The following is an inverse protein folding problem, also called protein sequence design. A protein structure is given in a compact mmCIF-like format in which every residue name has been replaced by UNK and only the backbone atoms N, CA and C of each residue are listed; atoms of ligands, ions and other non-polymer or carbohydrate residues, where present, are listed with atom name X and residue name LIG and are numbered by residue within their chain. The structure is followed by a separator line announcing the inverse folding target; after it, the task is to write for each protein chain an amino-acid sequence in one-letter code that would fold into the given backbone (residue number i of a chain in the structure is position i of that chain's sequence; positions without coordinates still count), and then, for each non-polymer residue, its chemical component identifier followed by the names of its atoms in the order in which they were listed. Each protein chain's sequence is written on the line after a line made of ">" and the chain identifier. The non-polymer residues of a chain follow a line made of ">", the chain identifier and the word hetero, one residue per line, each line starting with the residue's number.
data_IF_473618687356
#
_entry.id   IF_473618687356
#
_cell.length_a   1.000
_cell.length_b   1.000
_cell.length_c   1.000
_cell.angle_alpha   90.00
_cell.angle_beta   90.00
_cell.angle_gamma   90.00
#
_symmetry.space_group_name_H-M   'P 1'
#
loop_
_entity.id
_entity.type
_entity.pdbx_description
1 polymer ?
#
# COMPACT_ATOMS: atom_id res chain seq x y z
N UNK A 1 3.92 21.72 -31.64
CA UNK A 1 3.43 20.57 -30.74
C UNK A 1 2.91 19.39 -31.29
N UNK A 2 1.66 19.33 -32.24
CA UNK A 2 1.79 18.25 -32.69
C UNK A 2 2.63 17.06 -33.23
N UNK A 3 3.45 17.75 -34.39
CA UNK A 3 4.60 17.18 -35.01
C UNK A 3 5.59 16.73 -34.28
N UNK A 4 5.95 17.36 -33.52
CA UNK A 4 6.94 17.17 -31.94
C UNK A 4 6.24 15.81 -31.27
N UNK A 5 5.11 16.15 -30.84
CA UNK A 5 4.44 14.85 -30.13
C UNK A 5 4.20 13.35 -30.96
N UNK A 6 4.49 13.73 -32.91
CA UNK A 6 4.45 12.35 -33.50
C UNK A 6 5.74 12.01 -33.62
N UNK A 7 6.56 12.84 -32.96
CA UNK A 7 7.82 11.99 -33.21
C UNK A 7 8.32 10.53 -32.59
N UNK A 8 8.98 9.30 -33.02
CA UNK A 8 8.81 8.46 -32.38
C UNK A 8 9.10 8.25 -31.58
N UNK A 9 10.77 9.16 -31.11
CA UNK A 9 11.02 9.32 -29.19
C UNK A 9 10.01 9.84 -28.49
N UNK A 10 8.93 10.86 -29.32
CA UNK A 10 8.11 11.05 -28.46
C UNK A 10 6.46 9.76 -28.17
N UNK A 11 6.51 9.14 -29.18
CA UNK A 11 5.39 8.27 -29.07
C UNK A 11 5.71 7.01 -28.04
N UNK A 12 7.15 6.63 -28.43
CA UNK A 12 7.92 5.71 -27.60
C UNK A 12 7.55 6.19 -25.57
N UNK A 13 8.12 7.03 -25.37
CA UNK A 13 7.94 8.04 -24.09
C UNK A 13 6.20 8.25 -23.84
N UNK A 14 5.26 8.73 -24.64
CA UNK A 14 4.24 8.27 -24.58
C UNK A 14 3.49 6.88 -23.81
N UNK A 15 3.92 5.85 -24.57
CA UNK A 15 3.93 4.40 -24.48
C UNK A 15 4.49 4.31 -22.73
N UNK A 16 5.30 4.50 -22.76
CA UNK A 16 6.30 4.19 -21.68
C UNK A 16 5.11 4.87 -20.30
N UNK A 17 4.91 6.35 -20.41
CA UNK A 17 3.88 6.98 -19.61
C UNK A 17 2.69 6.42 -19.17
N UNK A 18 2.14 5.77 -20.81
CA UNK A 18 0.55 5.43 -20.24
C UNK A 18 1.08 3.47 -19.51
N UNK A 19 1.94 2.93 -19.50
CA UNK A 19 2.57 1.91 -18.81
C UNK A 19 3.25 2.26 -17.34
N UNK A 20 3.52 3.47 -17.06
CA UNK A 20 3.40 3.57 -15.61
C UNK A 20 2.53 4.29 -15.13
N UNK A 21 1.43 4.80 -15.64
CA UNK A 21 0.56 4.95 -15.05
C UNK A 21 -0.69 4.01 -15.05
N UNK A 22 -0.87 3.49 -15.85
CA UNK A 22 -1.45 1.74 -15.58
C UNK A 22 -1.41 1.11 -14.37
N UNK A 23 0.39 1.04 -14.24
CA UNK A 23 1.04 0.51 -12.60
C UNK A 23 0.69 1.20 -11.67
N UNK A 24 0.52 2.35 -11.67
CA UNK A 24 -0.14 3.26 -10.52
C UNK A 24 -1.65 3.28 -9.87
N UNK A 25 -2.11 3.32 -11.68
CA UNK A 25 -4.04 3.19 -11.15
C UNK A 25 -3.97 1.46 -10.68
N UNK A 26 -3.13 0.82 -10.97
CA UNK A 26 -3.85 -0.91 -10.41
C UNK A 26 -2.85 -0.50 -9.38
N UNK A 27 -1.61 -0.10 -8.77
CA UNK A 27 -1.58 0.17 -7.51
C UNK A 27 -2.34 0.49 -6.80
N UNK A 28 -3.57 1.74 -6.92
CA UNK A 28 -4.41 2.80 -6.37
C UNK A 28 -6.03 1.85 -6.13
N UNK A 29 -5.65 0.47 -7.10
CA UNK A 29 -6.94 -0.31 -6.90
C UNK A 29 -6.60 -0.97 -6.10
N UNK A 30 -5.51 -1.81 -5.83
CA UNK A 30 -4.80 -2.59 -5.05
C UNK A 30 -4.73 -2.07 -3.68
N UNK A 31 -4.26 -1.20 -3.11
CA UNK A 31 -4.75 -0.10 -1.96
C UNK A 31 -6.04 0.10 -1.32
N UNK A 32 -6.75 0.39 -1.99
CA UNK A 32 -8.39 0.66 -2.06
C UNK A 32 -8.80 -1.34 -1.57
N UNK A 33 -8.47 -2.18 -2.41
CA UNK A 33 -9.00 -3.26 -1.82
C UNK A 33 -8.80 -4.03 -0.54
N UNK A 34 -7.23 -3.42 -0.77
CA UNK A 34 -6.89 -3.90 1.23
C UNK A 34 -7.30 -3.03 2.11
N UNK A 35 -7.40 -2.05 1.88
CA UNK A 35 -8.44 -1.10 2.66
C UNK A 35 -9.95 -1.56 2.90
N UNK A 36 -10.48 -1.97 2.29
CA UNK A 36 -11.77 -2.97 2.67
C UNK A 36 -11.67 -4.47 2.93
N UNK A 37 -10.56 -5.53 2.75
CA UNK A 37 -10.46 -6.93 3.32
C UNK A 37 -9.59 -6.31 4.27
N UNK A 38 -9.26 -5.51 5.08
CA UNK A 38 -8.45 -5.33 6.12
C UNK A 38 -10.08 -4.80 7.96
N UNK A 39 -11.00 -4.66 6.96
CA UNK A 39 -12.19 -4.11 7.88
C UNK A 39 -12.74 -5.44 8.24
N UNK A 40 -13.23 -5.44 9.94
CA UNK A 40 -13.65 -6.36 10.39
C UNK A 40 -15.05 -6.45 9.54
N UNK A 41 -15.62 -7.84 9.34
CA UNK A 41 -17.27 -7.69 9.11
C UNK A 41 -18.43 -7.17 9.78
N UNK A 42 -19.50 -6.67 9.47
CA UNK A 42 -20.49 -5.93 10.15
C UNK A 42 -20.88 -6.85 11.56
N UNK A 43 -21.32 -6.64 12.61
CA UNK A 43 -21.93 -6.95 13.43
C UNK A 43 -23.17 -8.07 13.39
N UNK A 44 -23.90 -7.23 12.15
CA UNK A 44 -25.03 -8.23 11.90
C UNK A 44 -24.70 -9.54 11.13
N UNK A 45 -23.91 -9.99 10.55
CA UNK A 45 -23.09 -11.05 9.90
C UNK A 45 -22.31 -11.58 11.04
N UNK A 46 -21.76 -11.27 11.91
CA UNK A 46 -20.58 -12.20 12.77
C UNK A 46 -21.72 -12.70 13.82
N UNK A 47 -23.01 -11.80 14.22
CA UNK A 47 -23.68 -12.34 15.35
C UNK A 47 -24.71 -13.89 14.75
N UNK A 48 -24.71 -14.14 13.88
CA UNK A 48 -25.13 -15.57 13.26
C UNK A 48 -24.38 -16.52 12.92
N UNK A 49 -24.33 -17.76 13.75
CA UNK A 49 -23.70 -18.99 14.19
C UNK A 49 -23.17 -19.35 12.92
N UNK A 50 -21.91 -19.64 12.82
CA UNK A 50 -21.74 -20.79 11.38
C UNK A 50 -21.09 -21.57 11.45
N UNK A 51 -21.09 -22.83 10.97
CA UNK A 51 -20.15 -23.70 10.90
C UNK A 51 -18.60 -23.50 10.83
N UNK A 52 -17.86 -24.01 11.64
CA UNK A 52 -16.18 -23.94 11.92
C UNK A 52 -15.70 -24.43 10.63
N UNK A 53 -16.13 -25.68 9.96
CA UNK A 53 -15.66 -25.72 8.79
C UNK A 53 -16.47 -24.98 7.33
N UNK A 54 -15.39 -24.72 6.60
CA UNK A 54 -15.94 -23.37 5.54
C UNK A 54 -15.29 -22.22 6.10
N UNK A 55 -15.42 -21.86 7.38
CA UNK A 55 -15.08 -20.33 7.93
C UNK A 55 -13.57 -20.30 7.90
N UNK A 56 -13.32 -21.42 8.43
CA UNK A 56 -11.34 -21.02 8.90
C UNK A 56 -10.94 -22.67 8.21
N UNK A 57 -9.64 -22.02 7.96
CA UNK A 57 -8.79 -23.27 7.16
C UNK A 57 -7.74 -23.55 8.72
N UNK A 58 -7.26 -24.49 9.20
CA UNK A 58 -6.04 -24.91 10.07
C UNK A 58 -4.27 -24.35 9.57
N UNK A 59 -4.50 -24.47 7.98
CA UNK A 59 -3.15 -24.49 7.61
C UNK A 59 -3.26 -22.72 7.19
N UNK A 60 -3.89 -21.62 7.28
CA UNK A 60 -4.14 -20.09 6.82
C UNK A 60 -4.10 -20.04 8.33
N UNK A 61 -3.53 -18.40 8.01
CA UNK A 61 -3.89 -17.37 9.26
C UNK A 61 -5.25 -16.69 8.90
N UNK A 62 -5.81 -16.78 10.76
CA UNK A 62 -7.07 -16.19 10.45
C UNK A 62 -6.58 -14.69 10.17
N UNK A 63 -7.99 -14.32 9.09
CA UNK A 63 -8.15 -13.28 8.69
C UNK A 63 -8.83 -12.18 9.74
N UNK A 64 -8.71 -11.24 9.12
CA UNK A 64 -9.72 -9.80 9.66
C UNK A 64 -11.00 -10.11 9.71
N UNK A 65 -11.11 -10.18 8.33
CA UNK A 65 -12.45 -10.63 7.92
C UNK A 65 -13.31 -12.13 8.52
N UNK A 66 -12.91 -12.96 8.78
CA UNK A 66 -13.27 -13.97 9.51
C UNK A 66 -13.04 -13.70 10.98
N UNK A 67 -12.94 -12.88 11.80
CA UNK A 67 -12.08 -12.65 13.12
C UNK A 67 -13.61 -12.07 13.45
N UNK A 68 -14.07 -12.35 15.00
CA UNK A 68 -15.57 -12.40 15.77
C UNK A 68 -16.54 -12.89 15.29
N UNK A 69 -16.36 -13.90 13.97
CA UNK A 69 -17.47 -14.64 14.13
C UNK A 69 -17.85 -15.68 15.25
N UNK A 70 -19.40 -16.08 14.95
CA UNK A 70 -19.70 -16.56 16.24
C UNK A 70 -19.81 -17.85 15.58
N UNK A 71 -19.47 -19.03 15.95
CA UNK A 71 -19.47 -20.52 15.10
C UNK A 71 -19.92 -21.67 16.31
N UNK A 72 -20.44 -22.38 15.45
CA UNK A 72 -21.26 -23.76 16.51
C UNK A 72 -20.53 -24.74 15.68
N UNK A 73 -19.87 -25.79 16.75
CA UNK A 73 -19.45 -27.25 16.21
C UNK A 73 -19.19 -28.13 17.04
N UNK A 74 -19.45 -29.10 16.91
CA UNK A 74 -19.67 -30.11 18.01
C UNK A 74 -18.47 -31.29 17.39
N UNK A 75 -18.16 -31.69 19.10
CA UNK A 75 -16.80 -32.57 18.91
C UNK A 75 -16.74 -32.91 20.82
N UNK A 76 -15.09 -32.94 21.30
CA UNK A 76 -14.98 -33.16 23.01
C UNK A 76 -14.33 -32.40 23.23
N UNK A 77 -13.91 -32.36 24.33
CA UNK A 77 -12.96 -31.79 25.23
C UNK A 77 -12.08 -33.03 25.16
N UNK A 78 -10.71 -32.50 25.14
CA UNK A 78 -9.68 -33.45 25.41
C UNK A 78 -9.23 -33.60 27.13
N UNK A 79 -9.13 -34.39 28.11
CA UNK A 79 -9.26 -34.60 29.36
C UNK A 79 -7.71 -34.41 29.41
N UNK A 80 -7.17 -33.35 30.66
CA UNK A 80 -6.34 -32.71 31.08
C UNK A 80 -5.07 -31.72 30.67
N UNK A 81 -6.05 -31.25 29.62
CA UNK A 81 -5.49 -29.94 28.54
C UNK A 81 -6.03 -28.77 28.82
N UNK A 82 -6.21 -28.47 30.48
CA UNK A 82 -6.97 -27.27 30.76
C UNK A 82 -5.31 -26.21 31.06
N UNK A 83 -5.53 -25.11 30.64
CA UNK A 83 -4.58 -24.09 30.36
C UNK A 83 -5.36 -22.96 31.57
N UNK A 84 -4.26 -22.29 32.34
CA UNK A 84 -4.97 -20.93 32.89
C UNK A 84 -3.99 -19.70 32.32
N UNK A 85 -4.57 -18.73 31.86
CA UNK A 85 -4.37 -17.64 31.42
C UNK A 85 -4.16 -16.61 32.02
N UNK A 86 -3.29 -15.66 32.74
CA UNK A 86 -3.36 -14.85 33.45
C UNK A 86 -3.61 -13.25 32.64
N UNK A 87 -4.18 -12.28 33.35
CA UNK A 87 -4.39 -10.49 33.01
C UNK A 87 -5.72 -11.05 32.12
N UNK A 88 -6.77 -11.48 33.25
CA UNK A 88 -8.13 -11.47 31.87
C UNK A 88 -8.95 -10.74 33.17
N UNK A 89 -9.12 -9.87 32.25
CA UNK A 89 -10.53 -8.61 33.21
C UNK A 89 -11.50 -9.24 32.83
N UNK A 90 -12.57 -9.46 33.94
CA UNK A 90 -14.14 -9.50 34.06
C UNK A 90 -14.49 -8.22 34.75
N UNK A 91 -15.47 -7.57 33.82
CA UNK A 91 -16.30 -6.78 35.16
C UNK A 91 -15.34 -5.94 35.70
N UNK A 92 -14.23 -5.43 35.37
CA UNK A 92 -12.75 -4.84 36.34
C UNK A 92 -12.50 -5.22 37.24
N UNK A 93 -12.19 -6.57 37.62
CA UNK A 93 -11.93 -7.67 38.32
C UNK A 93 -10.70 -8.20 37.51
N UNK A 94 -9.44 -8.40 38.01
CA UNK A 94 -8.76 -9.33 37.79
C UNK A 94 -8.73 -10.45 37.83
N UNK A 95 -8.24 -11.67 36.50
CA UNK A 95 -8.88 -13.00 36.89
C UNK A 95 -8.00 -13.67 35.90
N UNK A 96 -8.37 -15.30 35.46
CA UNK A 96 -7.85 -15.76 34.62
C UNK A 96 -8.52 -16.76 33.96
N UNK A 97 -8.14 -16.76 32.35
CA UNK A 97 -9.32 -17.68 31.73
C UNK A 97 -8.90 -19.48 31.58
N UNK A 98 -10.23 -19.99 31.88
CA UNK A 98 -9.90 -21.44 31.76
C UNK A 98 -9.53 -22.18 30.36
N UNK A 99 -8.93 -22.09 29.73
CA UNK A 99 -8.73 -22.98 28.22
C UNK A 99 -8.54 -24.24 28.21
N UNK A 100 -8.99 -25.10 27.30
CA UNK A 100 -8.97 -26.61 27.19
C UNK A 100 -8.80 -26.47 25.13
N UNK A 101 -8.64 -27.76 25.02
CA UNK A 101 -8.34 -28.46 23.97
C UNK A 101 -9.75 -29.05 23.75
N UNK A 102 -10.33 -28.67 22.66
CA UNK A 102 -11.46 -29.37 22.13
C UNK A 102 -11.01 -29.63 20.74
N UNK A 103 -11.54 -30.86 20.37
CA UNK A 103 -11.60 -31.56 19.33
C UNK A 103 -12.75 -31.59 18.47
N UNK A 104 -12.66 -31.11 17.05
CA UNK A 104 -13.71 -31.05 16.38
C UNK A 104 -14.00 -32.12 15.60
N UNK A 105 -15.66 -32.54 15.61
CA UNK A 105 -15.99 -33.96 14.81
C UNK A 105 -15.70 -33.81 13.32
N UNK A 106 -15.82 -33.02 12.70
CA UNK A 106 -15.79 -32.61 11.35
C UNK A 106 -14.38 -31.50 11.02
N UNK A 107 -13.76 -31.64 10.43
CA UNK A 107 -12.05 -31.15 9.88
C UNK A 107 -12.03 -30.86 8.47
N UNK A 108 -11.80 -29.99 7.73
CA UNK A 108 -11.63 -29.05 6.70
C UNK A 108 -10.67 -30.24 6.21
N UNK A 109 -10.92 -30.67 4.51
CA UNK A 109 -10.10 -31.52 3.88
C UNK A 109 -8.55 -30.92 4.00
N UNK A 110 -7.22 -32.22 4.33
CA UNK A 110 -6.14 -31.93 4.51
C UNK A 110 -5.81 -31.08 6.08
N UNK A 111 -6.28 -30.82 6.91
CA UNK A 111 -5.93 -30.95 8.59
C UNK A 111 -5.59 -31.82 8.90
N UNK A 112 -4.56 -31.46 9.85
CA UNK A 112 -3.55 -32.15 10.55
C UNK A 112 -4.39 -33.17 11.15
N UNK A 113 -4.05 -34.76 11.74
CA UNK A 113 -5.17 -34.96 12.10
C UNK A 113 -4.87 -35.19 13.88
N UNK A 114 -5.83 -35.47 14.24
CA UNK A 114 -6.11 -34.49 15.79
C UNK A 114 -6.11 -33.46 16.44
N UNK A 115 -6.52 -32.40 14.87
CA UNK A 115 -6.53 -31.09 15.13
C UNK A 115 -7.23 -30.74 16.20
N UNK A 116 -6.75 -29.43 17.23
CA UNK A 116 -7.73 -28.89 18.16
C UNK A 116 -7.76 -27.34 18.16
N UNK A 117 -9.21 -27.34 18.68
CA UNK A 117 -9.67 -25.54 18.81
C UNK A 117 -9.19 -25.36 19.82
N UNK A 118 -8.18 -24.59 20.69
CA UNK A 118 -8.62 -23.38 21.75
C UNK A 118 -9.79 -23.03 22.32
N UNK A 119 -10.69 -23.56 23.59
CA UNK A 119 -11.60 -22.78 23.83
C UNK A 119 -11.84 -22.49 24.69
N UNK A 120 -11.90 -21.38 25.32
CA UNK A 120 -11.96 -20.57 26.50
C UNK A 120 -13.80 -21.27 26.98
N UNK A 121 -13.14 -21.89 27.80
CA UNK A 121 -14.12 -22.38 29.10
C UNK A 121 -15.17 -21.24 30.01
N UNK A 122 -14.13 -20.35 29.93
CA UNK A 122 -14.57 -19.38 31.39
C UNK A 122 -13.67 -18.38 31.64
N UNK A 123 -13.96 -17.78 32.82
CA UNK A 123 -13.50 -17.06 33.51
C UNK A 123 -13.15 -17.21 35.18
N UNK A 124 -12.51 -16.88 35.88
CA UNK A 124 -12.28 -16.86 37.56
C UNK A 124 -11.48 -16.24 38.12
N UNK A 125 -11.84 -15.72 39.23
CA UNK A 125 -10.81 -14.61 39.75
C UNK A 125 -10.03 -15.47 40.63
N UNK A 126 -10.02 -17.10 40.75
CA UNK A 126 -9.02 -18.02 41.62
C UNK A 126 -8.60 -18.73 40.57
N UNK A 127 -7.22 -18.84 40.41
CA UNK A 127 -6.45 -19.51 39.39
C UNK A 127 -6.49 -21.02 39.80
N UNK A 128 -7.72 -21.74 41.03
CA UNK A 128 -7.22 -22.79 41.08
C UNK A 128 -8.38 -23.50 41.10
N UNK A 129 -9.12 -22.55 40.25
CA UNK A 129 -11.16 -22.61 40.22
C UNK A 129 -11.00 -24.54 39.47
N UNK A 130 -11.12 -25.26 39.72
CA UNK A 130 -11.39 -26.52 39.11
C UNK A 130 -13.21 -26.63 38.49
N UNK A 131 -13.43 -26.17 37.28
CA UNK A 131 -14.52 -26.81 36.42
C UNK A 131 -13.92 -27.78 35.34
N UNK A 132 -14.01 -28.95 35.72
CA UNK A 132 -13.78 -30.09 34.90
C UNK A 132 -14.44 -29.82 33.20
N UNK A 133 -13.94 -30.37 32.11
CA UNK A 133 -14.41 -30.03 30.86
C UNK A 133 -15.40 -31.09 30.81
N UNK A 134 -16.33 -30.88 30.31
CA UNK A 134 -17.46 -31.90 29.74
C UNK A 134 -17.23 -32.99 29.29
N UNK A 135 -17.74 -34.10 29.69
CA UNK A 135 -17.33 -35.24 29.51
C UNK A 135 -18.38 -36.01 27.68
N UNK A 136 -17.56 -36.27 27.03
CA UNK A 136 -18.29 -36.54 25.98
C UNK A 136 -18.95 -36.16 24.79
N UNK A 137 -19.31 -36.15 24.04
CA UNK A 137 -19.65 -35.34 22.49
C UNK A 137 -20.11 -33.99 23.27
N UNK A 138 -20.37 -32.50 23.25
CA UNK A 138 -20.67 -31.71 22.85
C UNK A 138 -20.77 -30.58 21.70
N UNK A 139 -21.55 -29.80 21.96
CA UNK A 139 -22.01 -28.39 20.78
C UNK A 139 -21.03 -27.33 21.41
N UNK A 140 -20.41 -26.57 20.87
CA UNK A 140 -19.74 -25.36 21.28
C UNK A 140 -20.35 -24.17 20.52
N UNK A 141 -20.65 -23.16 21.10
CA UNK A 141 -21.80 -21.65 20.31
C UNK A 141 -20.13 -20.78 21.16
N UNK A 142 -19.51 -20.19 20.02
CA UNK A 142 -18.68 -19.21 20.87
C UNK A 142 -18.05 -18.31 19.44
N UNK A 143 -17.71 -17.21 20.00
CA UNK A 143 -16.83 -16.39 19.16
C UNK A 143 -15.29 -16.60 19.16
N UNK A 144 -15.59 -16.52 17.61
CA UNK A 144 -14.05 -16.78 16.83
C UNK A 144 -12.94 -15.43 17.15
N UNK A 145 -11.65 -15.85 18.09
CA UNK A 145 -11.07 -15.02 18.42
C UNK A 145 -9.42 -14.64 17.45
N UNK A 146 -8.82 -13.86 17.10
CA UNK A 146 -7.54 -14.40 16.63
C UNK A 146 -6.34 -14.48 18.02
N UNK A 147 -5.39 -15.50 17.48
CA UNK A 147 -4.40 -15.97 18.45
C UNK A 147 -3.51 -14.76 19.10
N UNK A 148 -3.14 -14.74 20.44
CA UNK A 148 -2.30 -13.54 21.26
C UNK A 148 -0.68 -13.93 20.66
N UNK A 149 -0.08 -12.97 20.41
CA UNK A 149 1.17 -12.97 20.30
C UNK A 149 1.99 -14.05 21.38
N UNK A 150 3.06 -14.89 21.76
CA UNK A 150 3.33 -15.58 22.56
C UNK A 150 4.38 -14.47 23.67
N UNK A 151 4.17 -14.30 24.60
CA UNK A 151 4.54 -14.05 25.53
C UNK A 151 5.65 -14.93 26.66
N UNK A 152 6.57 -14.32 27.07
CA UNK A 152 7.81 -15.15 27.95
C UNK A 152 6.87 -15.93 28.90
N UNK A 153 7.15 -16.69 29.67
CA UNK A 153 6.46 -17.27 31.10
C UNK A 153 6.87 -16.12 32.20
N UNK A 154 5.86 -16.25 32.89
CA UNK A 154 6.38 -15.45 34.11
C UNK A 154 6.89 -17.01 35.05
N UNK A 155 8.17 -17.04 35.52
CA UNK A 155 8.66 -17.80 36.41
C UNK A 155 7.90 -17.84 37.82
N UNK A 156 7.62 -17.38 38.40
CA UNK A 156 6.50 -16.85 39.76
C UNK A 156 4.96 -16.39 39.85
N UNK A 157 4.52 -17.41 39.13
CA UNK A 157 3.30 -17.33 39.18
C UNK A 157 2.48 -17.82 40.35
N UNK A 158 0.89 -18.15 40.30
CA UNK A 158 0.11 -18.17 41.47
C UNK A 158 0.06 -19.93 41.47
N UNK A 159 -0.31 -20.29 42.33
CA UNK A 159 -0.35 -21.96 42.51
C UNK A 159 -1.92 -22.12 41.67
N UNK A 160 -1.73 -23.12 40.30
CA UNK A 160 -2.96 -23.47 39.17
C UNK A 160 -3.68 -24.22 39.61
N UNK A 161 -3.49 -25.17 40.66
CA UNK A 161 -3.57 -26.74 41.07
C UNK A 161 -3.12 -27.35 40.03
N UNK A 162 -2.07 -27.38 39.54
CA UNK A 162 -1.27 -28.11 39.04
C UNK A 162 -1.29 -28.00 37.32
N UNK A 163 -1.92 -26.95 37.17
CA UNK A 163 -2.57 -26.60 35.49
C UNK A 163 -1.30 -26.06 34.94
N UNK A 164 -1.22 -25.46 33.90
CA UNK A 164 -0.44 -24.46 32.75
C UNK A 164 -0.82 -22.83 32.65
N UNK A 165 0.18 -22.46 33.71
CA UNK A 165 0.25 -21.23 33.36
C UNK A 165 0.16 -20.34 32.30
N UNK A 166 -0.14 -19.23 31.61
CA UNK A 166 0.35 -18.75 30.57
C UNK A 166 -0.02 -17.66 30.36
N UNK A 167 0.71 -16.03 30.11
CA UNK A 167 0.59 -14.68 29.92
C UNK A 167 0.11 -14.44 28.50
N UNK A 168 -0.39 -15.00 27.54
CA UNK A 168 -1.11 -15.25 26.60
C UNK A 168 -1.37 -16.49 25.65
N UNK A 169 -2.69 -15.97 24.89
CA UNK A 169 -3.50 -17.30 24.61
C UNK A 169 -2.87 -17.90 23.35
N UNK A 170 -1.79 -17.82 23.25
CA UNK A 170 -0.98 -18.25 21.94
C UNK A 170 -0.84 -19.81 21.27
N UNK A 171 -1.50 -19.94 20.08
CA UNK A 171 -1.68 -21.32 19.45
C UNK A 171 -0.41 -22.14 19.44
N UNK A 172 0.95 -21.11 19.25
CA UNK A 172 1.79 -21.58 18.85
C UNK A 172 2.29 -22.22 20.23
N UNK A 173 2.20 -21.61 21.51
CA UNK A 173 2.83 -22.39 22.62
C UNK A 173 1.55 -23.75 22.78
N UNK A 174 0.27 -23.45 23.04
CA UNK A 174 -0.28 -24.42 23.08
C UNK A 174 -0.04 -25.58 22.56
N UNK A 175 0.00 -25.28 21.14
CA UNK A 175 0.30 -27.11 20.40
C UNK A 175 1.52 -27.37 20.91
N UNK A 176 2.57 -26.61 21.55
CA UNK A 176 3.83 -27.08 22.54
C UNK A 176 3.54 -27.95 23.82
N UNK A 177 2.10 -27.43 24.49
CA UNK A 177 1.66 -27.95 25.72
C UNK A 177 0.95 -28.97 25.24
N UNK A 178 0.65 -29.21 24.32
CA UNK A 178 -0.60 -30.60 24.34
C UNK A 178 -0.07 -31.65 23.37
N UNK A 179 0.98 -30.85 22.82
CA UNK A 179 1.32 -31.75 21.80
C UNK A 179 0.33 -32.45 20.56
N UNK A 180 -0.22 -31.59 19.82
CA UNK A 180 -1.18 -31.81 19.26
C UNK A 180 -1.22 -30.51 18.32
N UNK A 181 -1.78 -30.65 16.76
CA UNK A 181 -1.70 -29.51 16.12
C UNK A 181 -3.01 -28.56 16.37
N UNK A 182 -2.79 -27.17 16.73
CA UNK A 182 -3.91 -26.44 16.62
C UNK A 182 -4.26 -25.67 15.88
N UNK A 183 -5.46 -25.09 15.45
CA UNK A 183 -5.71 -23.87 14.66
C UNK A 183 -5.05 -22.85 15.10
N UNK A 184 -4.92 -21.85 14.69
CA UNK A 184 -4.38 -20.65 14.92
C UNK A 184 -5.54 -19.93 14.71
N UNK A 185 -5.93 -19.91 15.96
CA UNK A 185 -7.00 -19.29 16.23
C UNK A 185 -7.76 -19.63 18.04
N UNK A 186 -8.67 -18.91 18.70
CA UNK A 186 -9.66 -19.58 19.67
C UNK A 186 -10.62 -19.79 19.71
N UNK A 187 -11.42 -20.31 20.36
CA UNK A 187 -13.06 -19.37 20.74
C UNK A 187 -13.26 -19.06 21.61
N UNK A 188 -14.21 -18.53 22.50
CA UNK A 188 -14.40 -17.64 23.40
C UNK A 188 -16.16 -18.30 23.31
N UNK A 189 -15.86 -19.68 24.42
CA UNK A 189 -17.44 -20.27 24.07
C UNK A 189 -18.74 -19.33 25.36
N UNK A 190 -19.49 -19.08 24.70
CA UNK A 190 -20.60 -18.29 25.09
C UNK A 190 -21.82 -19.91 25.96
N UNK A 191 -21.76 -20.82 25.09
CA UNK A 191 -23.12 -22.29 25.38
C UNK A 191 -22.02 -23.30 25.34
N UNK A 192 -22.19 -24.12 25.92
CA UNK A 192 -22.08 -25.57 25.50
C UNK A 192 -22.79 -26.71 25.87
N UNK A 193 -23.38 -27.27 24.95
CA UNK A 193 -24.59 -28.17 25.24
C UNK A 193 -24.08 -29.55 24.95
N UNK A 194 -24.63 -30.55 25.69
CA UNK A 194 -24.66 -31.94 25.22
C UNK A 194 -25.42 -32.60 24.11
N UNK A 195 -25.20 -33.64 24.24
CA UNK A 195 -25.99 -34.50 22.78
C UNK A 195 -27.88 -34.68 23.29
N UNK A 196 -27.76 -34.17 24.66
CA UNK A 196 -29.98 -34.23 25.32
C UNK A 196 -30.14 -32.61 24.74
N UNK A 197 -29.09 -31.51 24.15
CA UNK A 197 -29.47 -30.35 24.57
C UNK A 197 -29.57 -29.60 25.82
N UNK A 198 -29.41 -30.15 26.78
CA UNK A 198 -29.23 -29.37 27.85
C UNK A 198 -27.56 -28.50 28.31
N UNK A 199 -27.25 -27.56 28.39
CA UNK A 199 -26.27 -26.56 28.87
C UNK A 199 -25.16 -27.08 30.13
N UNK A 200 -24.54 -27.49 29.95
CA UNK A 200 -23.37 -28.16 30.61
C UNK A 200 -22.21 -27.54 30.15
N UNK A 201 -21.81 -26.15 29.76
CA UNK A 201 -21.39 -25.18 29.96
C UNK A 201 -20.83 -24.34 31.72
N UNK A 202 -20.36 -23.08 31.31
CA UNK A 202 -19.97 -22.46 31.73
C UNK A 202 -20.97 -21.97 32.96
N UNK A 203 -21.70 -22.04 34.34
CA UNK A 203 -22.47 -21.56 35.04
C UNK A 203 -23.17 -22.83 35.50
N UNK A 204 -23.25 -23.99 34.68
CA UNK A 204 -24.34 -24.69 35.09
C UNK A 204 -23.55 -25.41 36.33
N UNK A 205 -22.65 -25.44 37.36
CA UNK A 205 -22.29 -26.11 37.95
C UNK A 205 -22.21 -25.11 39.72
N UNK A 206 -23.19 -24.75 40.52
CA UNK A 206 -22.27 -23.86 41.47
C UNK A 206 -21.42 -23.80 42.16
N UNK A 207 -20.20 -22.73 41.86
CA UNK A 207 -19.05 -21.96 42.27
C UNK A 207 -17.73 -22.67 41.13
N UNK A 208 -18.49 -22.72 39.63
CA UNK A 208 -17.55 -22.70 38.75
C UNK A 208 -17.16 -21.83 38.12
N UNK A 209 -16.45 -21.57 36.59
CA UNK A 209 -16.00 -20.39 36.03
C UNK A 209 -17.19 -19.77 35.75
N UNK A 210 -17.16 -18.13 35.97
CA UNK A 210 -17.77 -17.19 34.83
C UNK A 210 -17.84 -16.88 33.28
N UNK A 211 -18.78 -16.91 32.51
CA UNK A 211 -19.19 -16.70 31.12
C UNK A 211 -18.07 -15.92 31.41
N UNK A 212 -17.43 -15.96 29.98
CA UNK A 212 -16.78 -14.76 29.51
C UNK A 212 -17.27 -14.14 28.70
N UNK A 213 -17.87 -13.03 28.68
CA UNK A 213 -17.94 -12.10 27.09
C UNK A 213 -17.11 -11.23 26.44
N UNK A 214 -17.28 -11.79 25.16
CA UNK A 214 -16.29 -10.76 24.70
C UNK A 214 -16.98 -9.98 23.79
N UNK A 215 -17.13 -8.65 23.62
CA UNK A 215 -18.32 -8.01 23.53
C UNK A 215 -18.08 -7.58 21.64
N UNK A 216 -18.93 -7.71 20.72
CA UNK A 216 -19.08 -7.51 19.52
C UNK A 216 -18.14 -6.79 19.00
N UNK A 217 -17.71 -6.24 18.04
CA UNK A 217 -16.92 -5.16 17.33
C UNK A 217 -17.73 -4.32 17.29
N UNK A 218 -17.06 -3.47 17.62
CA UNK A 218 -17.95 -1.46 16.80
C UNK A 218 -18.25 -2.08 15.61
N UNK A 219 -19.99 -1.31 14.89
CA UNK A 219 -20.22 -1.55 13.80
C UNK A 219 -19.42 -0.24 13.07
N UNK A 220 -18.39 0.40 13.56
CA UNK A 220 -17.53 1.36 12.83
C UNK A 220 -16.36 0.37 12.29
N UNK A 221 -17.43 0.73 10.68
CA UNK A 221 -16.01 0.19 9.84
C UNK A 221 -14.89 0.89 9.76
N UNK A 222 -13.94 0.47 10.30
CA UNK A 222 -12.68 1.37 10.37
C UNK A 222 -11.88 1.20 8.93
N UNK A 223 -12.46 2.20 8.14
CA UNK A 223 -11.82 2.94 7.29
C UNK A 223 -10.50 3.34 7.67
N UNK A 224 -9.17 1.81 7.12
CA UNK A 224 -8.22 2.70 6.97
C UNK A 224 -7.63 3.36 6.12
N UNK A 225 -8.04 4.80 6.51
CA UNK A 225 -7.79 6.75 6.36
C UNK A 225 -6.57 6.57 5.33
N UNK A 226 -5.17 5.63 5.96
CA UNK A 226 -3.84 5.78 5.15
C UNK A 226 -4.30 5.46 4.11
N UNK A 227 -4.58 3.53 3.63
CA UNK A 227 -4.94 3.32 2.75
C UNK A 227 -5.88 4.41 1.76
N UNK A 228 -6.62 4.81 1.95
CA UNK A 228 -7.29 5.66 0.78
C UNK A 228 -6.43 7.16 0.75
N UNK A 229 -5.96 7.56 1.45
CA UNK A 229 -4.47 8.69 1.23
C UNK A 229 -3.46 8.28 -0.20
N UNK A 230 -3.41 6.73 0.32
CA UNK A 230 -2.29 6.25 -0.84
C UNK A 230 -3.04 5.67 -1.78
N UNK A 231 -4.53 5.47 -2.17
CA UNK A 231 -4.58 4.93 -3.42
C UNK A 231 -4.88 6.31 -4.08
N UNK A 232 -4.92 7.64 -3.15
CA UNK A 232 -5.37 9.09 -3.91
C UNK A 232 -4.06 9.43 -4.71
N UNK A 233 -2.73 9.31 -3.69
CA UNK A 233 -1.30 9.33 -3.69
C UNK A 233 -1.11 8.75 -5.58
N UNK A 234 -1.28 7.52 -5.86
CA UNK A 234 -1.14 6.61 -6.37
C UNK A 234 -1.93 7.72 -8.23
N UNK A 235 -2.81 7.85 -7.73
CA UNK A 235 -3.96 8.52 -9.41
C UNK A 235 -3.16 9.80 -9.17
N UNK A 236 -2.68 10.51 -8.04
CA UNK A 236 -1.95 11.74 -8.35
C UNK A 236 -0.46 11.79 -9.08
N UNK A 237 -0.15 10.91 -9.43
CA UNK A 237 1.33 10.21 -9.20
C UNK A 237 1.00 9.75 -11.19
N UNK A 238 -0.12 9.38 -11.10
CA UNK A 238 -0.80 9.03 -12.97
C UNK A 238 -0.82 10.18 -13.55
N UNK A 239 -1.25 11.04 -12.96
CA UNK A 239 -1.60 12.34 -13.37
C UNK A 239 -0.87 13.04 -13.85
N UNK A 240 0.37 12.99 -13.04
CA UNK A 240 1.57 13.39 -12.82
C UNK A 240 2.55 12.88 -14.20
N UNK A 241 3.05 11.76 -14.26
CA UNK A 241 3.76 11.05 -15.39
C UNK A 241 2.68 11.44 -16.49
N UNK A 242 2.07 11.65 -16.99
CA UNK A 242 0.98 12.28 -18.46
C UNK A 242 1.89 13.90 -18.25
N UNK A 243 1.33 14.90 -17.43
CA UNK A 243 1.89 15.99 -17.08
C UNK A 243 3.25 16.32 -17.67
N UNK A 244 4.35 15.84 -17.00
CA UNK A 244 5.52 15.38 -17.57
C UNK A 244 6.16 15.01 -18.51
N UNK A 245 5.38 13.95 -19.44
CA UNK A 245 5.40 14.12 -20.47
C UNK A 245 4.84 15.18 -21.71
N UNK A 246 4.00 15.62 -21.79
CA UNK A 246 3.28 17.36 -22.32
C UNK A 246 3.91 18.03 -22.06
N UNK A 247 4.22 18.17 -20.72
CA UNK A 247 5.66 19.56 -20.51
C UNK A 247 6.97 19.08 -21.34
N UNK A 248 7.57 18.01 -21.55
CA UNK A 248 8.64 17.69 -21.85
C UNK A 248 8.65 17.99 -23.34
N UNK A 249 7.60 17.47 -24.58
CA UNK A 249 6.85 17.73 -25.43
C UNK A 249 6.54 19.00 -25.78
N UNK A 250 6.36 19.89 -24.80
CA UNK A 250 6.08 21.57 -25.15
C UNK A 250 7.86 22.10 -25.20
N UNK A 251 8.44 21.66 -24.06
CA UNK A 251 9.95 22.33 -24.02
C UNK A 251 10.44 22.11 -25.61
N UNK A 252 10.57 20.82 -26.07
CA UNK A 252 11.30 20.33 -27.11
C UNK A 252 10.83 21.07 -28.32
N UNK A 253 9.37 21.22 -28.36
CA UNK A 253 8.93 22.06 -29.32
C UNK A 253 9.49 23.35 -29.75
N UNK A 254 9.36 24.25 -27.96
CA UNK A 254 9.55 25.39 -27.76
C UNK A 254 11.24 26.08 -28.09
N UNK A 255 12.39 24.44 -28.45
CA UNK A 255 13.63 24.79 -28.43
C UNK A 255 13.42 24.49 -30.25
N UNK A 256 13.09 23.80 -30.77
CA UNK A 256 12.84 23.46 -32.28
C UNK A 256 12.40 25.02 -33.08
N UNK A 257 11.77 25.57 -32.40
CA UNK A 257 11.02 26.67 -32.74
C UNK A 257 12.43 28.29 -32.60
N UNK A 258 12.72 27.88 -31.21
CA UNK A 258 14.28 29.03 -31.17
C UNK A 258 15.41 28.74 -31.96
N UNK A 259 15.75 27.55 -32.47
CA UNK A 259 16.63 26.40 -32.96
C UNK A 259 16.35 27.09 -34.96
N UNK A 260 15.03 27.20 -35.22
CA UNK A 260 14.58 27.66 -36.55
C UNK A 260 14.59 28.84 -36.73
N UNK A 261 14.56 30.11 -35.25
CA UNK A 261 14.93 31.01 -35.80
C UNK A 261 16.47 31.58 -36.00
N UNK A 262 16.92 30.81 -35.19
CA UNK A 262 18.76 31.13 -35.00
C UNK A 262 19.15 30.36 -36.57
N UNK A 263 18.78 29.92 -37.04
CA UNK A 263 18.78 29.51 -38.17
C UNK A 263 18.55 30.02 -38.92
N UNK A 264 17.01 30.68 -38.99
CA UNK A 264 16.88 31.61 -40.25
C UNK A 264 17.82 33.24 -40.22
N UNK A 265 18.11 33.64 -38.67
CA UNK A 265 18.90 34.63 -38.40
C UNK A 265 20.19 34.48 -39.09
N UNK A 266 20.87 33.34 -39.15
CA UNK A 266 22.13 33.05 -39.28
C UNK A 266 22.47 33.05 -41.25
N UNK A 267 21.38 32.34 -41.63
CA UNK A 267 20.84 32.37 -43.12
C UNK A 267 21.22 33.66 -43.39
N UNK A 268 20.08 34.84 -42.99
CA UNK A 268 19.87 36.05 -43.29
C UNK A 268 21.34 36.98 -43.35
N UNK A 269 22.51 36.93 -42.32
CA UNK A 269 23.25 37.28 -42.38
C UNK A 269 24.41 36.67 -43.23
N UNK A 270 24.45 35.74 -43.49
CA UNK A 270 25.22 34.80 -44.71
C UNK A 270 25.13 35.45 -45.55
N UNK A 271 23.87 35.12 -46.27
CA UNK A 271 23.52 35.72 -47.57
C UNK A 271 23.42 37.47 -47.45
N UNK A 272 23.51 38.53 -46.69
CA UNK A 272 23.77 39.35 -46.59
C UNK A 272 25.47 40.21 -46.93
N UNK A 273 25.99 38.71 -45.72
CA UNK A 273 27.24 38.88 -46.28
C UNK A 273 27.76 38.59 -47.60
N UNK A 274 27.76 37.31 -47.94
CA UNK A 274 28.14 37.02 -49.56
C UNK A 274 27.34 38.10 -50.52
N UNK A 275 26.53 38.52 -50.97
CA UNK A 275 25.94 39.36 -51.37
C UNK A 275 26.73 40.76 -51.53
N UNK A 276 27.02 40.94 -49.60
CA UNK A 276 28.02 42.30 -49.72
C UNK A 276 29.81 42.17 -50.72
N UNK A 277 29.76 40.47 -50.17
CA UNK A 277 31.09 40.10 -51.00
C UNK A 277 31.35 40.36 -52.05
N UNK A 278 30.23 39.45 -53.01
CA UNK A 278 29.78 39.50 -54.41
C UNK A 278 30.07 41.30 -55.18
N UNK A 279 29.38 42.19 -54.21
CA UNK A 279 29.06 43.37 -55.00
C UNK A 279 30.48 44.35 -54.49
N UNK A 280 31.38 44.29 -54.12
CA UNK A 280 32.71 44.86 -53.23
C UNK A 280 33.87 43.93 -54.79
N UNK A 281 33.40 42.60 -54.85
CA UNK A 281 34.46 42.14 -56.00
C UNK A 281 33.87 42.96 -57.53
N UNK A 282 32.89 42.56 -57.76
CA UNK A 282 32.06 43.47 -58.73
C UNK A 282 32.09 44.91 -58.75
N UNK A 283 32.55 45.61 -57.83
CA UNK A 283 33.02 47.23 -57.66
C UNK A 283 34.58 47.40 -58.13
N UNK A 284 35.25 46.14 -57.54
CA UNK A 284 37.04 46.26 -57.60
C UNK A 284 36.88 45.44 -59.23
N UNK A 285 36.27 44.90 -60.11
CA UNK A 285 36.57 44.61 -61.46
C UNK A 285 35.97 45.55 -61.99
N UNK A 286 35.32 46.19 -61.77
CA UNK A 286 34.75 48.00 -62.40
C UNK A 286 35.32 48.55 -62.50
N UNK A 287 36.19 48.65 -61.51
CA UNK A 287 37.81 49.77 -61.25
C UNK A 287 38.58 49.46 -61.96
N UNK A 288 38.93 47.99 -62.09
CA UNK A 288 40.13 47.75 -62.78
C UNK A 288 40.13 47.81 -64.40
N UNK A 289 38.53 48.06 -64.72
CA UNK A 289 38.34 47.44 -65.85
C UNK A 289 38.13 49.16 -66.65
N UNK A 290 37.97 50.22 -65.84
CA UNK A 290 38.03 51.42 -65.63
C UNK A 290 39.57 51.87 -65.94
N UNK A 291 40.33 51.67 -64.86
CA UNK A 291 41.80 52.02 -65.14
C UNK A 291 42.20 51.37 -65.98
N UNK A 292 42.41 49.91 -66.97
CA UNK A 292 42.55 49.60 -67.96
C UNK A 292 42.20 50.49 -69.17
N UNK A 293 40.79 50.84 -69.04
CA UNK A 293 39.89 51.56 -70.31
C UNK A 293 41.00 52.87 -70.26
N UNK A 294 41.18 53.48 -69.20
CA UNK A 294 41.22 55.07 -69.02
C UNK A 294 43.26 54.53 -69.41
N UNK A 295 43.97 53.96 -69.18
CA UNK A 295 45.22 53.65 -69.49
C UNK A 295 45.40 53.40 -71.08
N UNK A 296 44.62 52.62 -71.69
CA UNK A 296 44.31 52.18 -73.46
C UNK A 296 44.25 53.50 -74.39
N UNK A 297 43.50 54.52 -73.48
CA UNK A 297 42.83 55.64 -74.35
C UNK A 297 43.62 56.79 -73.61
N UNK A 298 44.74 56.59 -73.09
CA UNK A 298 45.53 57.64 -72.38
C UNK A 298 45.73 58.71 -72.10
N UNK A 299 43.91 58.90 -71.32
CA UNK A 299 43.31 59.53 -70.31
C UNK A 299 43.73 59.26 -68.66
N UNK A 300 45.01 59.51 -69.14
CA UNK A 300 45.56 59.59 -67.74
C UNK A 300 45.82 60.91 -67.05
N UNK A 301 45.62 62.03 -67.41
CA UNK A 301 45.37 63.06 -66.10
C UNK A 301 44.27 63.35 -66.12
N UNK A 302 43.29 63.32 -65.19
CA UNK A 302 42.41 64.25 -64.20
C UNK A 302 41.27 62.84 -63.61
N UNK A 303 42.05 62.51 -62.51
CA UNK A 303 40.69 62.35 -61.43
C UNK A 303 41.13 62.81 -60.41
N UNK A 304 40.11 63.85 -59.80
CA UNK A 304 40.11 64.45 -58.53
C UNK A 304 39.85 63.38 -58.06
N UNK A 305 40.56 63.32 -56.28
CA UNK A 305 40.30 62.91 -55.39
C UNK A 305 39.25 63.34 -54.39
N UNK A 306 38.05 62.71 -54.79
CA UNK A 306 36.87 63.03 -54.40
C UNK A 306 36.81 62.88 -52.69
N UNK A 307 36.45 63.63 -52.17
CA UNK A 307 36.17 63.44 -50.59
C UNK A 307 35.78 62.65 -49.72
N UNK A 308 36.39 61.76 -48.96
CA UNK A 308 36.14 60.69 -48.17
C UNK A 308 34.45 61.48 -47.44
N UNK A 309 33.50 60.64 -47.33
CA UNK A 309 33.05 61.04 -46.13
C UNK A 309 33.08 60.97 -44.64
N UNK A 310 33.43 61.92 -44.04
CA UNK A 310 33.34 61.89 -42.79
C UNK A 310 33.01 60.86 -41.99
N UNK A 311 33.76 59.85 -41.27
CA UNK A 311 33.34 59.23 -39.89
C UNK A 311 32.33 59.24 -39.18
N UNK A 312 31.09 59.35 -39.07
CA UNK A 312 29.93 59.77 -38.53
C UNK A 312 29.74 58.13 -37.07
N UNK A 313 30.62 58.00 -36.59
CA UNK A 313 30.82 57.57 -35.46
C UNK A 313 29.29 57.30 -34.93
N UNK A 314 28.44 56.44 -34.34
CA UNK A 314 26.76 56.35 -33.75
C UNK A 314 27.51 56.10 -32.03
N UNK A 315 27.77 57.20 -31.36
CA UNK A 315 27.79 57.11 -30.14
C UNK A 315 26.75 56.00 -29.23
N UNK A 316 27.68 55.35 -28.70
CA UNK A 316 27.59 54.02 -27.52
C UNK A 316 26.30 54.93 -26.63
N UNK A 317 25.22 54.70 -26.64
CA UNK A 317 24.21 54.29 -25.90
C UNK A 317 23.85 53.19 -25.04
N UNK A 318 24.04 53.53 -23.91
CA UNK A 318 23.69 52.47 -22.88
C UNK A 318 22.85 52.12 -22.32
N UNK A 319 21.98 51.22 -21.93
CA UNK A 319 20.95 51.44 -21.97
C UNK A 319 21.00 50.41 -19.97
N UNK A 320 20.61 51.48 -19.49
CA UNK A 320 20.10 50.98 -17.69
C UNK A 320 19.81 50.12 -17.75
N UNK A 321 20.49 49.17 -16.63
CA UNK A 321 19.23 48.03 -16.11
C UNK A 321 17.92 47.87 -15.54
N UNK A 322 17.17 47.47 -15.68
CA UNK A 322 16.06 47.70 -13.60
C UNK A 322 16.64 47.05 -12.91
N UNK A 323 16.40 47.77 -11.85
CA UNK A 323 16.61 46.83 -10.55
C UNK A 323 14.91 46.55 -10.34
N UNK A 324 14.59 45.52 -9.97
CA UNK A 324 14.10 44.93 -8.73
C UNK A 324 13.52 43.32 -9.15
#
# INVERSE_FOLDING_TARGET
>A
MLRTALKPFWLLMLVLTFVVSGVFVYLSKWQFESAETAAPPPREQTENAVPLVGHISPAEPLLASQADQVLEFSGTFLPDTDVVVDNRLLRGEDGYWVVSAFRPDEAPEGAPEGIVMPVVRGWSADPTAADPAPEGEVTVTGRLLPPEGPLPRVKDGPDTGGRILVDSLSAAQLTNFWDVPSYAAFVAAFEVVDSTGADVGVGAAEGGLEPVWVAPQPDETTIVWLNVFYAVEWIIFAGFALYLWWRFVRDDHARELREAELDAEWERQWRAEELARRRAEAARAKEEARRAYAAYHGLDAAIPADQTPADRSPGAGRPDAPQE
#
